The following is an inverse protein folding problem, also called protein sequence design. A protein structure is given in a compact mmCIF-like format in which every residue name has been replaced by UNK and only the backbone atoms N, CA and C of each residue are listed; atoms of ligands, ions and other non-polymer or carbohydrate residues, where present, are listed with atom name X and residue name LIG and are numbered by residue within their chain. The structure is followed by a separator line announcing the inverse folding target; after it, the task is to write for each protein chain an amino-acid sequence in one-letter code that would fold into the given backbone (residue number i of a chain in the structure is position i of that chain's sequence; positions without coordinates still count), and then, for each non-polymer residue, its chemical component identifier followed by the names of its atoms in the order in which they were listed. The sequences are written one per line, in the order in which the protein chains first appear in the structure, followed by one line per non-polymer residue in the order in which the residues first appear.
data_IF_815539402320
#
_entry.id   IF_815539402320
#
_cell.length_a   1.000
_cell.length_b   1.000
_cell.length_c   1.000
_cell.angle_alpha   90.00
_cell.angle_beta   90.00
_cell.angle_gamma   90.00
#
_symmetry.space_group_name_H-M   'P 1'
#
loop_
_entity.id
_entity.type
_entity.pdbx_description
1 polymer ?
#
# COMPACT_ATOMS: atom_id res chain seq x y z
N UNK A 1 5.56 5.55 -9.79
CA UNK A 1 4.79 5.80 -10.98
C UNK A 1 4.17 6.32 -11.42
N UNK A 2 4.10 7.09 -12.85
CA UNK A 2 3.59 8.30 -12.93
C UNK A 2 2.20 8.74 -12.62
N UNK A 3 1.03 7.39 -12.58
CA UNK A 3 -0.17 7.84 -11.95
C UNK A 3 -0.35 8.54 -10.09
N UNK A 4 0.77 7.98 -9.24
CA UNK A 4 0.47 8.63 -8.21
C UNK A 4 1.39 9.70 -8.09
N UNK A 5 2.52 10.19 -9.17
CA UNK A 5 2.84 11.61 -9.10
C UNK A 5 1.82 12.45 -9.35
N UNK A 6 1.03 11.95 -10.44
CA UNK A 6 0.16 13.05 -10.47
C UNK A 6 -1.06 13.24 -9.57
N UNK A 7 -1.71 12.03 -9.13
CA UNK A 7 -2.36 11.86 -8.01
C UNK A 7 -1.68 13.02 -6.27
N UNK A 8 -0.63 12.76 -6.29
CA UNK A 8 0.22 13.64 -5.35
C UNK A 8 0.52 15.25 -5.80
N UNK A 9 0.56 15.41 -7.11
CA UNK A 9 0.45 16.75 -7.65
C UNK A 9 -0.86 18.07 -7.82
N UNK A 10 -1.80 17.10 -7.47
CA UNK A 10 -3.50 17.42 -8.10
C UNK A 10 -3.88 17.55 -6.25
N UNK A 11 -3.14 16.71 -5.25
CA UNK A 11 -3.48 17.35 -3.56
C UNK A 11 -2.33 18.04 -3.37
N UNK A 12 -1.51 18.16 -3.81
CA UNK A 12 -0.77 19.61 -3.58
C UNK A 12 -1.66 21.06 -3.43
N UNK A 13 -1.67 21.48 -5.08
CA UNK A 13 -2.58 22.16 -5.82
C UNK A 13 -3.56 22.48 -5.07
N UNK A 14 -4.61 21.53 -5.08
CA UNK A 14 -5.73 21.51 -3.63
C UNK A 14 -5.33 22.13 -2.58
N UNK A 15 -4.26 21.63 -2.01
CA UNK A 15 -4.05 21.79 -1.00
C UNK A 15 -3.37 23.35 -0.45
N UNK A 16 -2.73 23.65 -1.45
CA UNK A 16 -1.84 24.86 -1.87
C UNK A 16 -3.48 26.09 -2.42
N UNK A 17 -4.33 25.99 -2.73
CA UNK A 17 -5.64 26.88 -2.96
C UNK A 17 -6.63 26.58 -1.56
N UNK A 18 -6.71 26.00 -0.87
CA UNK A 18 -7.14 25.81 0.26
C UNK A 18 -6.16 26.61 1.43
N UNK A 19 -5.13 26.79 1.01
CA UNK A 19 -3.98 27.65 1.84
C UNK A 19 -4.18 29.41 1.60
N UNK A 20 -4.49 29.33 0.29
CA UNK A 20 -4.86 31.00 -0.01
C UNK A 20 -5.94 31.20 0.15
N UNK A 21 -6.84 30.34 0.29
CA UNK A 21 -8.32 31.11 0.65
C UNK A 21 -8.39 31.41 2.08
N UNK A 22 -7.53 30.29 3.05
CA UNK A 22 -7.56 30.35 4.55
C UNK A 22 -7.17 31.31 5.24
N UNK A 23 -5.69 31.90 4.48
CA UNK A 23 -4.59 33.03 4.60
C UNK A 23 -3.35 32.03 5.74
N UNK A 24 -3.45 32.95 6.63
CA UNK A 24 -2.56 32.74 7.62
C UNK A 24 -3.27 31.82 9.11
N UNK A 25 -4.27 30.74 8.84
CA UNK A 25 -5.00 30.23 9.50
C UNK A 25 -4.34 28.97 9.21
N UNK A 26 -3.94 28.62 8.27
CA UNK A 26 -3.18 27.66 7.64
C UNK A 26 -1.67 27.79 7.73
N UNK A 27 -0.90 27.02 9.10
CA UNK A 27 0.67 27.09 8.68
C UNK A 27 1.28 26.85 7.69
N UNK A 28 2.45 27.75 6.97
CA UNK A 28 3.30 26.90 5.89
C UNK A 28 4.07 25.18 6.40
N UNK A 29 4.04 24.36 5.13
CA UNK A 29 4.85 23.25 5.54
C UNK A 29 5.26 22.61 4.43
N UNK A 30 6.31 22.16 5.00
CA UNK A 30 7.72 21.29 3.83
C UNK A 30 7.09 19.67 3.85
N UNK A 31 6.22 19.51 4.82
CA UNK A 31 5.42 17.99 4.66
C UNK A 31 4.35 17.86 3.62
N UNK A 32 4.54 16.22 3.23
CA UNK A 32 3.53 16.70 2.03
C UNK A 32 2.18 16.02 2.29
N UNK A 33 2.31 15.44 3.71
CA UNK A 33 0.57 15.32 4.70
C UNK A 33 0.67 15.96 5.80
N UNK A 34 -0.38 16.99 5.78
CA UNK A 34 -0.88 18.17 6.91
C UNK A 34 -1.55 17.82 7.44
N UNK A 35 -2.41 18.19 8.60
CA UNK A 35 -3.84 18.54 9.27
C UNK A 35 -4.19 19.75 8.29
N UNK A 36 -5.67 20.29 8.66
CA UNK A 36 -6.02 20.95 7.97
C UNK A 36 -4.98 22.99 8.44
N UNK A 37 -4.88 22.34 9.31
CA UNK A 37 -3.35 23.72 9.93
C UNK A 37 -2.50 24.07 9.76
N UNK A 38 -2.03 23.25 8.97
CA UNK A 38 -0.59 22.73 8.47
C UNK A 38 0.66 21.70 9.20
N UNK A 39 -0.05 21.53 10.55
CA UNK A 39 0.68 20.60 11.33
C UNK A 39 1.00 19.13 10.70
N UNK A 40 1.77 18.71 11.06
CA UNK A 40 1.74 17.16 10.81
C UNK A 40 0.88 16.03 11.03
N UNK A 41 0.46 15.38 10.32
CA UNK A 41 -0.55 14.37 10.52
C UNK A 41 -0.49 13.63 11.35
N UNK A 42 -1.50 13.08 12.28
CA UNK A 42 -0.77 12.31 13.42
C UNK A 42 -1.37 10.84 12.77
N UNK A 43 -0.66 10.10 13.04
CA UNK A 43 -0.55 8.16 12.35
C UNK A 43 -1.83 7.98 12.35
N UNK A 44 -2.47 8.22 13.90
CA UNK A 44 -3.85 7.67 14.50
C UNK A 44 -4.97 8.09 13.32
N UNK A 45 -4.64 8.88 13.33
CA UNK A 45 -5.86 9.52 12.03
C UNK A 45 -6.15 8.99 10.50
N UNK A 46 -4.91 8.31 10.26
CA UNK A 46 -4.54 8.26 8.78
C UNK A 46 -5.37 6.27 8.71
N UNK A 47 -4.82 6.20 10.22
CA UNK A 47 -5.57 4.48 10.83
C UNK A 47 -7.32 4.94 10.68
N UNK A 48 -7.57 5.90 11.33
CA UNK A 48 -8.76 6.10 11.65
C UNK A 48 -9.86 6.05 10.30
N UNK A 49 -9.31 6.82 9.62
CA UNK A 49 -9.47 7.12 7.77
C UNK A 49 -9.75 5.76 6.97
N UNK A 50 -8.27 5.01 6.84
CA UNK A 50 -8.96 3.72 6.30
C UNK A 50 -9.90 3.03 6.79
N UNK A 51 -9.77 3.12 8.59
CA UNK A 51 -11.33 2.14 9.07
C UNK A 51 -12.63 2.41 8.61
N UNK A 52 -12.88 3.78 8.18
CA UNK A 52 -13.92 4.32 7.73
C UNK A 52 -14.39 3.84 6.28
N UNK A 53 -12.92 4.26 5.43
CA UNK A 53 -13.17 3.75 4.21
C UNK A 53 -13.61 2.31 4.00
N UNK A 54 -13.01 1.25 4.85
CA UNK A 54 -13.02 -0.25 4.30
C UNK A 54 -14.55 -0.38 5.22
N UNK A 55 -15.15 -0.16 5.93
CA UNK A 55 -16.40 -0.23 6.58
C UNK A 55 -17.46 0.52 5.63
N UNK A 56 -17.18 1.12 4.74
CA UNK A 56 -18.13 2.15 3.54
C UNK A 56 -17.85 0.90 2.67
N UNK A 57 -16.96 0.61 2.05
CA UNK A 57 -16.57 -0.31 0.90
C UNK A 57 -16.90 -1.93 1.20
N UNK A 58 -17.43 -2.14 2.42
CA UNK A 58 -17.86 -3.61 2.73
C UNK A 58 -16.39 -4.38 2.50
N UNK A 59 -15.55 -4.14 2.47
CA UNK A 59 -14.13 -4.50 2.61
C UNK A 59 -13.69 -5.20 3.82
N UNK A 60 -13.91 -6.52 4.30
CA UNK A 60 -13.27 -7.27 5.53
C UNK A 60 -12.03 -6.84 5.84
N UNK A 61 -11.16 -6.64 7.19
CA UNK A 61 -9.81 -7.07 7.40
C UNK A 61 -8.80 -6.66 6.69
N UNK A 62 -9.05 -5.71 6.23
CA UNK A 62 -7.78 -4.57 5.69
C UNK A 62 -7.28 -3.17 6.46
N UNK A 63 -6.02 -3.00 6.26
CA UNK A 63 -5.37 -2.21 7.28
C UNK A 63 -4.30 -1.76 6.31
N UNK A 64 -3.68 -0.61 6.70
CA UNK A 64 -2.44 0.36 6.41
C UNK A 64 -1.79 -0.81 6.22
N UNK A 65 -0.98 -1.69 6.92
CA UNK A 65 -0.23 -3.34 6.69
C UNK A 65 -0.32 -3.89 5.79
N UNK A 66 -1.39 -4.27 5.46
CA UNK A 66 -2.44 -5.18 4.67
C UNK A 66 -2.10 -4.25 2.94
N UNK A 67 -1.92 -3.10 3.28
CA UNK A 67 -1.75 -2.57 1.40
C UNK A 67 -0.31 -2.48 1.62
N UNK A 68 0.19 -2.17 2.56
CA UNK A 68 2.14 -2.18 2.56
C UNK A 68 2.45 -4.02 1.61
N UNK A 69 1.61 -4.89 2.26
CA UNK A 69 2.39 -6.15 2.74
C UNK A 69 1.58 -6.52 0.18
N UNK A 70 0.03 -6.12 0.09
CA UNK A 70 -0.15 -6.33 -0.77
C UNK A 70 0.88 -5.67 -1.61
N UNK A 71 1.07 -4.31 -1.57
CA UNK A 71 2.05 -3.51 -2.59
C UNK A 71 3.54 -4.75 -3.06
N UNK A 72 4.06 -5.00 -1.97
CA UNK A 72 5.56 -6.07 -1.62
C UNK A 72 5.24 -7.40 -2.52
N UNK A 73 4.03 -7.83 -2.36
CA UNK A 73 3.84 -8.95 -3.00
C UNK A 73 3.49 -8.83 -4.48
N UNK A 74 2.88 -7.88 -4.78
CA UNK A 74 2.87 -7.56 -5.80
C UNK A 74 3.51 -7.33 -6.70
N UNK A 75 5.18 -6.39 -6.47
CA UNK A 75 6.26 -6.11 -6.92
C UNK A 75 6.99 -7.43 -7.05
N UNK A 76 6.94 -8.41 -5.78
CA UNK A 76 7.85 -9.66 -6.51
C UNK A 76 7.10 -10.64 -7.12
N UNK A 77 5.74 -10.58 -7.37
CA UNK A 77 4.73 -11.21 -8.85
C UNK A 77 5.10 -10.74 -9.80
N UNK A 78 6.21 -9.50 -9.56
CA UNK A 78 6.32 -9.30 -11.18
C UNK A 78 7.31 -8.88 -11.14
N UNK A 79 8.58 -10.03 -10.66
CA UNK A 79 10.15 -10.45 -10.81
C UNK A 79 10.71 -9.01 -10.00
N UNK A 80 10.19 -8.68 -9.67
CA UNK A 80 11.14 -7.36 -9.29
C UNK A 80 11.92 -7.54 -8.25
N UNK A 81 13.52 -7.72 -8.08
CA UNK A 81 14.48 -8.17 -6.84
C UNK A 81 14.08 -8.14 -5.98
N UNK A 82 13.81 -8.65 -4.69
CA UNK A 82 13.92 -8.75 -3.27
C UNK A 82 14.34 -7.13 -2.93
N UNK A 83 16.01 -7.33 -3.00
CA UNK A 83 16.73 -5.74 -2.59
C UNK A 83 15.96 -4.75 -3.20
N UNK A 84 15.64 -4.42 -4.19
CA UNK A 84 14.58 -3.77 -4.88
C UNK A 84 13.77 -3.47 -4.33
N UNK A 85 12.45 -4.30 -4.06
CA UNK A 85 11.07 -4.08 -3.22
C UNK A 85 11.57 -3.69 -1.54
N UNK A 86 12.56 -4.34 -0.74
CA UNK A 86 12.81 -4.07 0.32
C UNK A 86 13.26 -2.42 0.13
N UNK A 87 14.37 -2.13 -0.12
CA UNK A 87 14.43 -0.46 -0.22
C UNK A 87 13.28 0.21 -0.73
N UNK A 88 12.35 -0.31 -1.33
CA UNK A 88 10.94 0.64 -1.94
C UNK A 88 10.11 0.88 -0.76
N UNK A 89 10.11 -0.43 -0.18
CA UNK A 89 9.45 -0.06 0.50
C UNK A 89 9.83 0.13 2.40
N UNK A 90 11.22 0.34 2.44
CA UNK A 90 12.20 1.24 3.41
C UNK A 90 11.71 0.24 4.99
N UNK A 91 11.91 -1.10 3.92
CA UNK A 91 12.75 -2.03 5.55
C UNK A 91 14.52 -1.43 5.53
N UNK A 92 14.82 -1.72 6.62
CA UNK A 92 15.87 -1.32 6.94
C UNK A 92 16.48 -2.58 7.23
N UNK A 93 15.86 -4.16 7.00
CA UNK A 93 16.31 -5.44 7.04
C UNK A 93 15.72 -5.57 5.92
N UNK A 94 16.55 -6.62 4.53
CA UNK A 94 15.96 -7.31 4.03
C UNK A 94 15.03 -8.74 4.12
N UNK A 95 15.46 -9.26 5.43
CA UNK A 95 14.68 -10.21 6.26
C UNK A 95 13.13 -9.82 6.12
N UNK A 96 12.46 -9.33 6.31
CA UNK A 96 11.26 -8.82 6.63
C UNK A 96 10.60 -8.76 4.58
N UNK A 97 11.20 -8.55 4.28
CA UNK A 97 10.42 -8.63 2.85
C UNK A 97 10.89 -10.29 2.34
N UNK A 98 11.77 -10.72 3.00
CA UNK A 98 12.14 -12.21 2.81
C UNK A 98 11.14 -13.21 3.31
N UNK A 99 10.70 -12.85 4.56
CA UNK A 99 9.74 -12.94 4.98
C UNK A 99 8.57 -13.48 3.99
N UNK A 100 8.07 -12.15 3.78
CA UNK A 100 6.44 -12.18 2.83
C UNK A 100 6.95 -12.99 1.67
N UNK A 101 8.24 -12.82 1.10
CA UNK A 101 8.21 -13.74 0.18
C UNK A 101 8.17 -15.24 0.17
N UNK A 102 8.98 -15.87 1.21
CA UNK A 102 8.65 -17.12 1.42
C UNK A 102 7.68 -17.44 1.77
N UNK A 103 6.48 -16.77 2.57
CA UNK A 103 5.20 -16.98 2.85
C UNK A 103 4.36 -16.81 0.89
N UNK A 104 4.66 -15.75 0.21
CA UNK A 104 4.46 -15.92 -1.19
C UNK A 104 4.73 -17.07 -2.17
N UNK A 105 5.68 -17.58 -1.96
CA UNK A 105 6.17 -18.72 -2.23
C UNK A 105 5.35 -19.72 -2.13
N UNK A 106 5.30 -20.04 -0.86
CA UNK A 106 4.88 -21.61 0.07
C UNK A 106 3.54 -21.20 -0.50
N UNK A 107 2.75 -20.79 -0.49
CA UNK A 107 0.95 -20.41 -1.23
C UNK A 107 0.77 -20.48 -2.67
N UNK A 108 1.97 -20.03 -3.33
CA UNK A 108 2.31 -20.37 -5.11
C UNK A 108 2.51 -22.07 -5.01
N UNK A 109 2.77 -22.40 -4.87
CA UNK A 109 3.54 -23.50 -4.93
C UNK A 109 2.42 -24.91 -4.41
N UNK A 110 1.84 -24.83 -3.05
CA UNK A 110 -0.09 -25.34 -2.58
C UNK A 110 -0.75 -24.78 -3.82
N UNK A 111 -1.13 -24.04 -4.61
CA UNK A 111 -1.71 -23.40 -5.62
C UNK A 111 -1.35 -24.28 -6.91
N UNK A 112 -0.38 -24.06 -7.29
CA UNK A 112 0.33 -25.09 -8.44
C UNK A 112 0.26 -26.58 -8.68
N UNK A 113 0.24 -27.03 -6.94
CA UNK A 113 -0.11 -28.56 -6.75
C UNK A 113 -1.74 -28.77 -7.16
N UNK A 114 -2.35 -27.83 -6.13
CA UNK A 114 -3.69 -28.11 -6.22
C UNK A 114 -4.19 -28.23 -7.89
N UNK A 115 -3.34 -26.80 -8.49
CA UNK A 115 -4.01 -26.94 -10.02
C UNK A 115 -3.22 -28.18 -10.72
N UNK A 116 -2.51 -29.11 -10.63
CA UNK A 116 -2.26 -30.17 -10.91
C UNK A 116 -3.08 -31.29 -10.62
N UNK A 117 -3.08 -31.82 -9.57
CA UNK A 117 -4.43 -32.79 -9.05
C UNK A 117 -5.60 -32.15 -9.42
N UNK A 118 -6.53 -31.20 -9.76
CA UNK A 118 -7.63 -30.76 -10.69
C UNK A 118 -7.55 -31.45 -12.12
N UNK A 119 -6.07 -30.68 -12.54
CA UNK A 119 -6.40 -31.58 -14.15
C UNK A 119 -6.08 -32.71 -14.25
N UNK A 120 -5.42 -33.73 -13.53
CA UNK A 120 -5.23 -35.38 -13.68
C UNK A 120 -6.34 -35.71 -13.07
N UNK A 121 -6.89 -35.68 -12.19
CA UNK A 121 -8.16 -35.60 -11.84
C UNK A 121 -9.42 -35.97 -12.54
N UNK A 122 -9.57 -34.36 -13.68
CA UNK A 122 -10.71 -34.58 -14.56
C UNK A 122 -9.98 -35.39 -16.27
N UNK A 123 -8.97 -36.06 -15.98
CA UNK A 123 -8.65 -36.80 -17.20
C UNK A 123 -8.83 -37.94 -16.91
N UNK A 124 -9.79 -38.61 -15.84
CA UNK A 124 -10.19 -39.72 -15.20
C UNK A 124 -11.85 -40.25 -15.44
N UNK A 125 -12.40 -38.62 -15.46
CA UNK A 125 -13.59 -38.86 -16.21
C UNK A 125 -14.13 -38.95 -17.58
#
# INVERSE_FOLDING_TARGET
AQVLINVLKEYRESWLKMREDCGDYIKPSDKLFTSQKGDLINPATLETWIKIVIRDSGMEHFTLHSLRHTNITLQIAKGIPLVTVAARAGHSRTSTTSDIYSHFIKTSDENAADALDNFFNHKNN
#
